data_IF_806302649814
#
_entry.id   IF_806302649814
#
_cell.length_a   1.000
_cell.length_b   1.000
_cell.length_c   1.000
_cell.angle_alpha   90.00
_cell.angle_beta   90.00
_cell.angle_gamma   90.00
#
_symmetry.space_group_name_H-M   'P 1'
#
loop_
_entity.id
_entity.type
_entity.pdbx_description
1 polymer ?
#
# COMPACT_ATOMS: atom_id res chain seq x y z
N UNK A 1 22.15 17.20 -37.30
CA UNK A 1 22.17 15.73 -37.59
C UNK A 1 21.28 14.61 -36.95
N UNK A 2 20.50 15.12 -35.47
CA UNK A 2 19.11 14.53 -34.92
C UNK A 2 18.08 14.03 -35.18
N UNK A 3 17.71 15.46 -36.56
CA UNK A 3 16.32 15.51 -36.84
C UNK A 3 16.22 14.67 -38.45
N UNK A 4 17.51 14.45 -38.62
CA UNK A 4 17.38 13.35 -39.94
C UNK A 4 17.29 12.26 -39.62
N UNK A 5 17.47 11.40 -38.37
CA UNK A 5 17.49 10.12 -37.82
C UNK A 5 15.78 10.11 -37.10
N UNK A 6 15.21 11.31 -36.53
CA UNK A 6 13.97 11.00 -35.88
C UNK A 6 13.32 9.92 -36.78
N UNK A 7 12.84 9.83 -37.68
CA UNK A 7 12.20 8.39 -37.96
C UNK A 7 12.23 7.07 -37.73
N UNK A 8 13.64 6.98 -37.70
CA UNK A 8 14.75 6.02 -37.40
C UNK A 8 14.10 5.78 -35.77
N UNK A 9 14.65 6.85 -34.97
CA UNK A 9 14.89 7.00 -33.44
C UNK A 9 12.97 6.68 -33.13
N UNK A 10 11.96 7.09 -33.67
CA UNK A 10 10.64 7.06 -33.56
C UNK A 10 9.93 5.38 -33.60
N UNK A 11 10.72 4.60 -34.70
CA UNK A 11 10.64 3.39 -35.10
C UNK A 11 11.18 2.51 -33.85
N UNK A 12 12.18 2.85 -33.31
CA UNK A 12 13.11 2.37 -32.63
C UNK A 12 11.90 2.05 -31.59
N UNK A 13 11.81 3.41 -30.80
CA UNK A 13 10.60 3.76 -29.72
C UNK A 13 9.74 2.86 -29.84
N UNK A 14 8.55 3.42 -30.59
CA UNK A 14 7.53 2.40 -30.80
C UNK A 14 7.69 0.78 -30.86
N UNK A 15 8.91 -0.09 -31.49
CA UNK A 15 9.22 -1.45 -30.96
C UNK A 15 9.57 -1.35 -29.37
N UNK A 16 10.43 -0.50 -28.96
CA UNK A 16 10.65 -0.76 -27.00
C UNK A 16 9.35 -0.54 -26.88
N UNK A 17 8.40 0.15 -27.04
CA UNK A 17 6.81 -0.09 -26.41
C UNK A 17 6.04 -1.17 -26.37
N UNK A 18 6.29 -1.38 -27.67
CA UNK A 18 6.02 -3.14 -27.82
C UNK A 18 6.31 -3.94 -27.69
N UNK A 19 8.19 -4.02 -27.62
CA UNK A 19 8.57 -4.93 -26.34
C UNK A 19 8.05 -4.90 -25.07
N UNK A 20 7.83 -3.76 -24.32
CA UNK A 20 7.71 -3.43 -22.77
C UNK A 20 6.42 -3.77 -22.94
N UNK A 21 4.94 -3.39 -23.45
CA UNK A 21 3.99 -3.65 -23.11
C UNK A 21 3.20 -5.37 -23.69
N UNK A 22 4.42 -5.77 -24.61
CA UNK A 22 3.80 -7.54 -24.93
C UNK A 22 3.53 -8.58 -23.81
N UNK A 23 4.76 -8.19 -22.62
CA UNK A 23 4.65 -9.10 -21.49
C UNK A 23 3.88 -9.11 -20.64
N UNK A 24 2.94 -7.81 -20.75
CA UNK A 24 1.84 -7.10 -20.06
C UNK A 24 0.86 -7.83 -20.57
N UNK A 25 0.75 -7.81 -21.71
CA UNK A 25 -0.79 -8.23 -22.77
C UNK A 25 -0.96 -10.16 -22.52
N UNK A 26 0.47 -10.57 -22.77
CA UNK A 26 0.50 -12.10 -22.05
C UNK A 26 0.16 -12.61 -20.90
N UNK A 27 0.26 -11.62 -19.63
CA UNK A 27 -0.24 -12.19 -18.64
C UNK A 27 -1.15 -11.82 -18.25
N UNK A 28 -1.94 -10.48 -18.74
CA UNK A 28 -3.53 -11.20 -18.30
C UNK A 28 -4.36 -10.82 -19.66
N UNK A 29 -3.89 -12.76 -20.16
CA UNK A 29 -4.97 -13.05 -20.99
C UNK A 29 -6.28 -13.51 -20.29
N UNK A 30 -7.20 -13.08 -20.86
CA UNK A 30 -8.60 -12.62 -20.92
C UNK A 30 -9.17 -13.89 -20.86
N UNK A 31 -9.30 -14.91 -19.65
CA UNK A 31 -10.14 -15.73 -19.74
C UNK A 31 -11.10 -15.21 -19.50
N UNK A 32 -12.21 -15.47 -20.51
CA UNK A 32 -13.90 -15.64 -20.01
C UNK A 32 -13.88 -16.45 -19.14
N UNK A 33 -14.54 -15.90 -18.17
CA UNK A 33 -15.64 -17.17 -17.29
C UNK A 33 -15.37 -17.37 -15.62
N UNK A 34 -14.31 -17.69 -15.23
CA UNK A 34 -13.50 -17.73 -14.16
C UNK A 34 -12.81 -16.63 -13.39
N UNK A 35 -12.60 -16.05 -12.01
CA UNK A 35 -11.86 -15.38 -11.66
C UNK A 35 -10.55 -14.97 -12.38
N UNK A 36 -10.05 -14.36 -13.25
CA UNK A 36 -9.25 -14.41 -14.04
C UNK A 36 -8.21 -14.08 -13.13
N UNK A 37 -7.01 -15.80 -13.29
CA UNK A 37 -5.95 -15.78 -12.52
C UNK A 37 -5.31 -14.96 -12.05
N UNK A 38 -4.63 -14.46 -10.81
CA UNK A 38 -3.70 -14.08 -10.48
C UNK A 38 -2.18 -14.04 -11.55
N UNK A 39 -1.68 -13.03 -11.94
CA UNK A 39 -0.69 -13.23 -12.37
C UNK A 39 0.35 -14.14 -11.75
N UNK A 40 1.25 -14.87 -12.96
CA UNK A 40 1.90 -15.85 -12.19
C UNK A 40 3.23 -14.79 -11.60
N UNK A 41 4.37 -15.09 -10.51
CA UNK A 41 5.38 -14.25 -10.27
C UNK A 41 6.89 -14.74 -11.29
N UNK A 42 6.37 -15.72 -12.42
CA UNK A 42 7.09 -15.51 -13.98
C UNK A 42 6.74 -14.68 -14.66
N UNK A 43 5.75 -14.59 -14.50
CA UNK A 43 4.90 -13.35 -15.71
C UNK A 43 5.59 -12.12 -15.28
N UNK A 44 5.53 -11.48 -13.68
CA UNK A 44 6.03 -10.20 -13.57
C UNK A 44 7.67 -10.26 -13.81
N UNK A 45 8.51 -11.47 -13.56
CA UNK A 45 10.11 -11.46 -13.61
C UNK A 45 10.23 -11.62 -15.16
N UNK A 46 9.20 -11.90 -16.34
CA UNK A 46 9.33 -11.40 -17.55
C UNK A 46 9.36 -10.51 -18.04
N UNK A 47 8.08 -9.34 -17.35
CA UNK A 47 8.19 -8.33 -17.43
C UNK A 47 8.91 -7.36 -16.81
N UNK A 48 9.61 -7.24 -15.80
CA UNK A 48 10.65 -6.66 -15.40
C UNK A 48 11.87 -7.10 -15.92
N UNK A 49 12.22 -8.36 -16.23
CA UNK A 49 13.16 -8.31 -17.41
C UNK A 49 13.55 -7.29 -19.00
N UNK A 50 12.45 -7.12 -19.02
CA UNK A 50 12.26 -6.55 -20.39
C UNK A 50 12.02 -5.20 -19.99
N UNK A 51 11.66 -4.88 -19.06
CA UNK A 51 12.06 -3.32 -18.76
C UNK A 51 13.46 -3.11 -18.05
N UNK A 52 14.32 -4.13 -17.48
CA UNK A 52 15.26 -3.81 -17.27
C UNK A 52 16.34 -3.67 -18.69
N UNK A 53 16.42 -4.63 -19.74
CA UNK A 53 16.69 -4.74 -20.80
C UNK A 53 16.51 -3.39 -21.53
N UNK A 54 15.62 -3.12 -21.90
CA UNK A 54 14.73 -1.85 -22.26
C UNK A 54 15.95 -0.59 -21.94
N UNK A 55 15.58 -0.51 -20.09
CA UNK A 55 16.68 0.55 -19.76
C UNK A 55 17.95 0.35 -19.74
N UNK A 56 18.64 -0.73 -19.88
CA UNK A 56 19.97 -1.24 -19.96
C UNK A 56 20.68 -1.14 -21.58
N UNK A 57 19.92 -1.29 -21.86
CA UNK A 57 19.94 -0.57 -24.02
C UNK A 57 20.19 0.89 -24.27
N UNK A 58 19.59 1.68 -23.04
CA UNK A 58 19.08 3.14 -23.14
C UNK A 58 20.67 3.95 -22.65
N UNK A 59 21.49 3.00 -22.29
CA UNK A 59 23.22 3.60 -21.74
C UNK A 59 23.98 3.21 -22.33
N UNK A 60 25.19 4.14 -22.22
CA UNK A 60 27.15 4.05 -22.76
C UNK A 60 27.18 2.78 -23.06
N UNK A 61 27.20 2.04 -21.81
CA UNK A 61 27.61 0.89 -21.86
C UNK A 61 27.22 -0.29 -22.92
N UNK A 62 26.45 -0.40 -23.57
CA UNK A 62 25.54 -1.03 -25.01
C UNK A 62 25.53 0.01 -26.15
N UNK A 63 26.51 0.95 -26.02
CA UNK A 63 26.48 2.05 -27.02
C UNK A 63 25.18 3.00 -27.33
N UNK A 64 23.90 2.88 -26.46
CA UNK A 64 23.11 4.00 -26.03
C UNK A 64 23.44 5.58 -26.05
N UNK A 65 22.54 6.04 -27.14
CA UNK A 65 22.90 7.55 -26.63
C UNK A 65 21.94 8.27 -25.17
N UNK A 66 23.34 8.85 -24.49
CA UNK A 66 21.71 9.58 -23.11
C UNK A 66 20.81 9.72 -23.20
N UNK A 67 20.29 10.36 -24.72
CA UNK A 67 18.78 11.05 -24.70
C UNK A 67 18.21 10.26 -25.35
N UNK A 68 18.40 9.22 -25.03
CA UNK A 68 17.62 7.81 -25.34
C UNK A 68 16.76 7.24 -23.95
N UNK A 69 17.09 7.71 -22.69
CA UNK A 69 17.04 7.13 -21.87
C UNK A 69 15.60 7.57 -21.35
N UNK A 70 15.24 9.17 -21.28
CA UNK A 70 14.36 9.56 -20.68
C UNK A 70 12.88 9.13 -21.97
N UNK A 71 13.56 8.93 -22.85
CA UNK A 71 12.60 8.14 -24.26
C UNK A 71 11.88 6.49 -23.58
N UNK A 72 13.18 5.80 -23.28
CA UNK A 72 12.76 4.65 -22.96
C UNK A 72 12.09 4.25 -21.52
N UNK A 73 12.55 5.72 -20.49
CA UNK A 73 11.65 5.69 -19.07
C UNK A 73 10.24 5.53 -19.31
N UNK A 74 9.77 6.87 -20.34
CA UNK A 74 8.57 7.62 -20.68
C UNK A 74 7.46 6.18 -21.21
N UNK A 75 8.36 4.55 -21.88
CA UNK A 75 7.81 3.79 -22.59
C UNK A 75 7.53 2.80 -21.12
N UNK A 76 8.45 2.76 -20.46
CA UNK A 76 8.48 2.27 -19.21
C UNK A 76 7.13 2.48 -18.24
N UNK A 77 7.07 3.75 -18.07
CA UNK A 77 5.99 4.08 -17.13
C UNK A 77 4.90 4.04 -18.12
N UNK A 78 4.64 3.82 -19.29
CA UNK A 78 3.36 3.82 -20.23
C UNK A 78 2.99 2.39 -19.85
N UNK A 79 4.20 1.58 -19.77
CA UNK A 79 3.90 0.07 -20.04
C UNK A 79 3.47 -0.24 -18.43
N UNK A 80 3.80 0.54 -17.60
CA UNK A 80 3.67 0.48 -15.74
C UNK A 80 2.19 0.74 -15.23
N UNK A 81 1.82 1.91 -16.27
CA UNK A 81 0.21 2.36 -16.17
C UNK A 81 -0.89 1.48 -16.72
N UNK A 82 -0.57 0.59 -17.88
CA UNK A 82 -1.05 -0.02 -18.46
C UNK A 82 -1.76 -1.33 -17.76
N UNK A 83 -0.32 -1.71 -16.90
CA UNK A 83 -0.66 -2.95 -15.91
C UNK A 83 -1.20 -2.09 -14.92
N UNK A 84 -1.19 -1.01 -14.21
CA UNK A 84 -2.10 -0.73 -12.93
C UNK A 84 -3.69 -1.21 -13.59
N UNK A 85 -3.58 0.04 -15.04
CA UNK A 85 -5.34 -0.53 -15.49
C UNK A 85 -5.62 -1.58 -15.43
N UNK A 86 -4.90 -2.48 -15.83
CA UNK A 86 -5.26 -4.33 -16.04
C UNK A 86 -5.70 -4.75 -14.80
N UNK A 87 -4.70 -4.72 -13.74
CA UNK A 87 -4.82 -4.83 -12.47
C UNK A 87 -6.05 -4.27 -11.65
N UNK A 88 -6.08 -3.26 -11.84
CA UNK A 88 -7.84 -2.62 -11.81
C UNK A 88 -8.51 -3.19 -12.08
N UNK A 89 -8.67 -3.85 -13.10
CA UNK A 89 -10.01 -4.74 -14.14
C UNK A 89 -10.34 -6.15 -12.81
N UNK A 90 -9.60 -6.30 -12.33
CA UNK A 90 -8.87 -7.95 -11.88
C UNK A 90 -9.05 -7.85 -10.49
N UNK A 91 -9.83 -6.77 -9.92
CA UNK A 91 -9.87 -6.78 -8.15
C UNK A 91 -11.32 -7.35 -8.16
N UNK A 92 -11.31 -8.71 -7.16
CA UNK A 92 -12.91 -9.01 -6.91
C UNK A 92 -13.69 -7.97 -5.79
N UNK A 93 -14.63 -8.07 -5.84
CA UNK A 93 -15.59 -7.44 -4.95
C UNK A 93 -15.63 -6.45 -4.36
N UNK A 94 -15.73 -5.42 -4.31
CA UNK A 94 -16.08 -4.07 -3.57
C UNK A 94 -16.21 -4.18 -2.18
N UNK A 95 -17.59 -4.81 -2.26
CA UNK A 95 -18.34 -5.10 -0.93
C UNK A 95 -17.50 -5.80 0.22
N UNK A 96 -17.08 -5.79 1.42
CA UNK A 96 -16.80 -6.21 2.73
C UNK A 96 -17.80 -6.70 3.34
N UNK A 97 -18.25 -7.85 2.72
CA UNK A 97 -19.25 -8.45 3.43
C UNK A 97 -18.70 -9.55 5.11
N UNK A 98 -18.71 -8.42 6.67
CA UNK A 98 -18.60 -8.47 7.07
C UNK A 98 -18.81 -10.50 7.44
N UNK A 99 -17.80 -11.04 8.28
CA UNK A 99 -18.23 -12.37 8.23
C UNK A 99 -17.51 -12.36 9.88
N UNK A 100 -18.44 -12.98 10.72
CA UNK A 100 -18.24 -12.55 12.19
C UNK A 100 -17.23 -13.95 12.54
N UNK A 101 -16.25 -14.13 11.86
CA UNK A 101 -15.07 -14.61 12.13
C UNK A 101 -14.20 -13.97 12.25
N UNK A 102 -13.97 -12.99 11.48
CA UNK A 102 -13.06 -12.24 10.80
C UNK A 102 -11.73 -13.32 9.81
N UNK A 103 -12.40 -14.00 9.12
CA UNK A 103 -11.38 -14.96 8.20
C UNK A 103 -11.42 -13.86 7.37
N UNK A 104 -10.57 -14.16 6.14
CA UNK A 104 -10.39 -13.81 4.66
C UNK A 104 -11.29 -14.30 3.78
N UNK A 105 -12.01 -13.27 3.36
CA UNK A 105 -12.60 -13.94 2.19
C UNK A 105 -11.96 -14.61 0.97
N UNK A 106 -12.20 -15.35 -0.20
CA UNK A 106 -11.52 -15.48 -1.22
C UNK A 106 -11.29 -14.20 -2.48
N UNK A 107 -12.08 -13.21 -2.24
CA UNK A 107 -11.87 -11.83 -3.12
C UNK A 107 -10.76 -11.30 -2.05
N UNK A 108 -10.67 -11.21 -0.32
CA UNK A 108 -9.74 -10.53 0.16
C UNK A 108 -8.03 -10.66 -0.55
N UNK A 109 -8.03 -12.40 -0.02
CA UNK A 109 -7.17 -13.08 -0.83
C UNK A 109 -6.34 -12.89 -2.18
N UNK A 110 -7.54 -13.04 -2.74
CA UNK A 110 -7.02 -12.82 -3.76
C UNK A 110 -6.42 -11.09 -4.39
N UNK A 111 -7.47 -10.65 -3.77
CA UNK A 111 -6.94 -9.30 -3.86
C UNK A 111 -5.55 -8.76 -3.34
N UNK A 112 -5.45 -9.53 -2.08
CA UNK A 112 -4.28 -9.10 -1.47
C UNK A 112 -2.76 -9.74 -2.25
N UNK A 113 -3.23 -11.06 -2.97
CA UNK A 113 -2.28 -11.61 -4.00
C UNK A 113 -1.76 -10.32 -4.95
N UNK A 114 -2.87 -9.99 -5.64
CA UNK A 114 -2.59 -8.90 -6.64
C UNK A 114 -1.86 -7.89 -5.91
N UNK A 115 -1.79 -7.45 -4.63
CA UNK A 115 -1.33 -5.95 -3.86
C UNK A 115 0.29 -6.93 -3.96
N UNK A 116 0.81 -8.01 -3.33
CA UNK A 116 1.94 -8.80 -3.11
C UNK A 116 2.74 -8.43 -4.71
N UNK A 117 1.87 -9.04 -5.53
CA UNK A 117 2.36 -8.96 -7.22
C UNK A 117 2.83 -7.12 -7.31
N UNK A 118 1.70 -6.33 -7.59
CA UNK A 118 1.67 -5.06 -7.09
C UNK A 118 3.31 -4.21 -6.24
N UNK A 119 3.59 -4.86 -5.26
CA UNK A 119 4.82 -4.17 -4.35
C UNK A 119 5.88 -5.20 -5.09
N UNK A 120 5.97 -6.13 -5.51
CA UNK A 120 7.21 -6.80 -6.05
C UNK A 120 7.21 -5.71 -7.64
N UNK A 121 6.74 -5.34 -8.31
CA UNK A 121 6.65 -4.59 -9.50
C UNK A 121 7.49 -3.17 -8.94
N UNK A 122 6.80 -2.46 -8.27
CA UNK A 122 7.48 -1.08 -7.16
C UNK A 122 8.84 -1.37 -6.84
N UNK A 123 9.02 -2.32 -6.23
CA UNK A 123 10.52 -2.99 -6.03
C UNK A 123 11.40 -2.83 -6.99
N UNK A 124 11.01 -3.83 -7.97
CA UNK A 124 11.49 -3.47 -9.37
C UNK A 124 11.33 -2.01 -9.81
N UNK A 125 10.68 -1.30 -10.13
CA UNK A 125 10.84 0.29 -10.78
C UNK A 125 11.68 0.78 -10.10
N UNK A 126 11.81 1.16 -8.77
CA UNK A 126 12.47 1.27 -7.82
C UNK A 126 14.16 1.28 -8.59
N UNK A 127 14.11 0.33 -8.78
CA UNK A 127 15.50 -0.15 -9.35
C UNK A 127 16.01 0.60 -10.70
N UNK A 128 15.26 1.02 -11.83
CA UNK A 128 15.62 1.27 -12.62
C UNK A 128 16.18 2.36 -13.14
N UNK A 129 16.15 3.34 -12.64
CA UNK A 129 16.71 4.52 -12.14
C UNK A 129 18.68 4.30 -12.16
N UNK A 130 18.98 3.59 -11.39
CA UNK A 130 20.25 3.16 -10.77
C UNK A 130 20.56 2.37 -11.92
N UNK A 131 19.76 1.25 -12.72
CA UNK A 131 20.72 0.94 -14.24
C UNK A 131 20.99 1.94 -15.15
N UNK A 132 20.24 2.71 -15.09
CA UNK A 132 20.46 3.91 -15.82
C UNK A 132 21.48 5.05 -15.51
N UNK A 133 22.00 4.85 -15.00
CA UNK A 133 23.21 5.98 -13.98
C UNK A 133 24.80 5.73 -15.14
N UNK A 134 25.34 7.14 -15.66
CA UNK A 134 26.05 6.65 -16.69
C UNK A 134 27.70 5.86 -15.85
N UNK A 135 27.86 4.68 -16.41
CA UNK A 135 28.56 4.25 -16.30
C UNK A 135 29.82 4.73 -16.56
N UNK A 136 30.28 5.61 -15.94
CA UNK A 136 31.88 6.11 -15.83
C UNK A 136 31.82 7.44 -17.02
N UNK A 137 32.67 8.60 -16.61
CA UNK A 137 33.10 9.60 -17.53
C UNK A 137 33.94 9.45 -18.40
N UNK A 138 33.37 8.59 -19.43
CA UNK A 138 33.93 7.82 -20.73
C UNK A 138 33.50 8.25 -21.92
N UNK A 139 32.89 9.27 -22.14
CA UNK A 139 32.87 10.33 -23.47
C UNK A 139 33.40 11.48 -23.68
N UNK A 140 34.23 11.87 -24.36
CA UNK A 140 34.79 12.53 -24.40
C UNK A 140 33.83 13.99 -25.74
N UNK A 141 33.51 14.64 -24.67
CA UNK A 141 32.63 15.48 -26.30
C UNK A 141 31.26 15.58 -25.60
N UNK A 142 30.35 14.88 -24.31
CA UNK A 142 29.25 15.17 -24.02
C UNK A 142 28.91 16.74 -22.72
N UNK A 143 28.15 17.14 -23.00
CA UNK A 143 28.52 18.49 -21.97
C UNK A 143 27.30 17.47 -20.45
N UNK A 144 28.18 17.98 -19.58
CA UNK A 144 27.69 16.95 -18.42
C UNK A 144 26.33 18.18 -17.55
N UNK A 145 25.59 19.27 -18.34
CA UNK A 145 24.58 19.84 -18.03
C UNK A 145 23.72 19.04 -18.89
N UNK A 146 23.84 18.39 -20.64
CA UNK A 146 22.53 17.54 -20.90
C UNK A 146 22.70 16.04 -20.46
N UNK A 147 23.86 15.70 -19.92
CA UNK A 147 23.55 14.28 -19.00
C UNK A 147 22.81 14.10 -17.81
N UNK A 148 23.18 15.58 -17.11
CA UNK A 148 22.51 15.63 -15.83
C UNK A 148 20.49 15.96 -16.08
N UNK A 149 20.67 16.76 -17.00
CA UNK A 149 19.26 16.94 -17.49
C UNK A 149 18.42 15.78 -17.99
N UNK A 150 18.60 14.86 -18.76
CA UNK A 150 18.46 13.81 -19.37
C UNK A 150 18.09 12.65 -18.15
N UNK A 151 18.99 12.82 -17.02
CA UNK A 151 18.93 11.62 -15.93
C UNK A 151 17.81 11.95 -15.27
N UNK A 152 17.77 13.18 -14.90
CA UNK A 152 16.54 13.97 -13.91
C UNK A 152 15.24 13.69 -14.83
N UNK A 153 15.06 13.92 -16.38
CA UNK A 153 13.81 13.72 -16.68
C UNK A 153 13.58 12.00 -16.48
N UNK A 154 14.54 11.05 -16.77
CA UNK A 154 13.85 9.81 -16.25
C UNK A 154 13.99 9.37 -15.53
N UNK A 155 14.26 10.34 -14.26
CA UNK A 155 13.93 9.91 -13.34
C UNK A 155 12.53 10.37 -12.83
N UNK A 156 12.22 11.86 -13.21
CA UNK A 156 10.63 12.01 -13.06
C UNK A 156 9.69 11.29 -13.63
N UNK A 157 9.66 10.03 -14.86
CA UNK A 157 9.11 8.98 -15.56
C UNK A 157 8.67 8.26 -14.52
N UNK A 158 9.94 7.89 -13.92
CA UNK A 158 10.08 6.52 -12.61
C UNK A 158 8.94 7.29 -11.94
N UNK A 159 9.62 8.00 -11.19
CA UNK A 159 8.68 8.85 -9.90
C UNK A 159 6.80 8.87 -10.78
N UNK A 160 6.90 9.12 -11.37
CA UNK A 160 5.07 9.15 -11.97
C UNK A 160 4.49 7.74 -12.31
N UNK A 161 5.40 6.61 -12.81
CA UNK A 161 4.96 5.48 -12.84
C UNK A 161 5.01 4.46 -11.03
N UNK A 162 5.72 5.21 -10.61
CA UNK A 162 5.86 4.51 -9.03
C UNK A 162 4.53 5.44 -8.23
N UNK A 163 3.80 6.38 -8.55
CA UNK A 163 3.09 7.72 -8.03
C UNK A 163 1.61 6.56 -8.44
N UNK A 164 1.55 6.17 -10.10
CA UNK A 164 0.17 5.32 -10.46
C UNK A 164 -0.12 3.86 -9.51
N UNK A 165 1.23 3.16 -9.44
CA UNK A 165 1.22 2.49 -8.63
C UNK A 165 0.72 2.22 -7.01
N UNK A 166 1.20 3.21 -6.55
CA UNK A 166 1.40 3.44 -5.20
C UNK A 166 -0.51 4.08 -5.06
N UNK A 167 -0.97 4.89 -5.99
CA UNK A 167 -2.29 5.17 -6.21
C UNK A 167 -3.03 4.06 -6.42
N UNK A 168 -2.83 2.84 -7.09
CA UNK A 168 -3.66 1.75 -7.26
C UNK A 168 -3.83 0.66 -5.57
N UNK A 169 -2.55 0.62 -5.60
CA UNK A 169 -2.37 -0.27 -3.93
C UNK A 169 -3.07 0.89 -3.04
N UNK A 170 -3.02 1.65 -2.47
CA UNK A 170 -3.73 2.72 -1.78
C UNK A 170 -5.01 2.90 -1.53
N UNK A 171 -5.15 3.42 -3.20
CA UNK A 171 -6.30 3.92 -3.40
C UNK A 171 -7.68 2.51 -3.23
N UNK A 172 -7.18 1.73 -4.41
CA UNK A 172 -8.36 0.64 -4.49
C UNK A 172 -8.21 -0.26 -3.76
N UNK A 173 -6.97 -1.12 -2.98
CA UNK A 173 -7.15 -2.14 -2.55
C UNK A 173 -7.19 -1.60 -0.97
N UNK A 174 -5.72 -1.22 -0.20
CA UNK A 174 -6.12 -1.16 0.93
C UNK A 174 -7.18 -0.26 1.76
N UNK A 175 -7.38 0.82 1.34
CA UNK A 175 -8.26 1.80 2.00
C UNK A 175 -9.66 1.22 2.48
N UNK A 176 -10.62 0.56 1.01
CA UNK A 176 -11.38 -0.15 1.31
C UNK A 176 -11.24 -1.31 2.28
N UNK A 177 -10.11 -1.94 2.02
CA UNK A 177 -9.91 -3.10 2.89
C UNK A 177 -9.52 -2.57 4.35
N UNK A 178 -8.83 -1.69 4.42
CA UNK A 178 -8.56 -1.14 6.05
C UNK A 178 -9.93 -0.46 6.73
N UNK A 179 -10.87 0.44 5.99
CA UNK A 179 -11.80 1.18 6.07
C UNK A 179 -12.73 0.02 6.45
N UNK A 180 -12.38 -1.29 6.13
CA UNK A 180 -13.73 -2.12 6.35
C UNK A 180 -13.58 -2.44 8.20
N UNK A 181 -11.92 -2.86 7.86
CA UNK A 181 -11.44 -3.21 9.00
C UNK A 181 -11.74 -2.30 10.43
N UNK A 182 -11.78 -1.27 9.88
CA UNK A 182 -12.40 0.11 11.12
C UNK A 182 -12.94 0.15 11.19
N UNK A 183 -13.94 -0.22 10.44
CA UNK A 183 -15.89 -0.18 11.00
C UNK A 183 -16.07 -1.34 11.55
N UNK A 184 -15.50 -2.49 11.36
CA UNK A 184 -15.98 -3.78 11.88
C UNK A 184 -15.36 -3.62 13.62
N UNK A 185 -14.00 -2.79 13.80
CA UNK A 185 -13.23 -2.44 15.00
C UNK A 185 -14.12 -1.37 15.89
N UNK A 186 -14.94 -0.15 15.28
CA UNK A 186 -15.31 0.72 15.74
C UNK A 186 -17.23 0.29 16.15
N UNK A 187 -17.59 -0.74 15.10
CA UNK A 187 -18.60 -1.13 16.17
C UNK A 187 -17.87 -2.19 17.18
N UNK A 188 -17.18 -2.90 17.73
CA UNK A 188 -17.13 -3.34 18.25
C UNK A 188 -16.91 -2.30 19.76
N UNK A 189 -16.52 -1.50 19.49
CA UNK A 189 -15.93 -0.30 20.57
C UNK A 189 -17.38 0.52 20.70
N UNK A 190 -18.74 0.94 19.75
CA UNK A 190 -19.73 0.96 20.04
C UNK A 190 -20.79 0.81 20.93
N UNK A 191 -19.90 -0.86 21.28
CA UNK A 191 -20.22 -1.88 22.63
C UNK A 191 -20.57 -1.21 24.03
N UNK A 192 -19.51 -0.49 24.11
CA UNK A 192 -19.00 0.35 25.16
C UNK A 192 -20.16 0.96 25.55
N UNK A 193 -21.00 2.06 24.93
CA UNK A 193 -21.96 2.31 25.65
C UNK A 193 -23.28 1.19 26.04
N UNK A 194 -22.78 -0.05 26.30
CA UNK A 194 -23.61 -0.81 27.05
C UNK A 194 -23.21 -1.30 28.60
N UNK A 195 -21.97 -0.90 28.92
CA UNK A 195 -21.58 -1.22 30.00
C UNK A 195 -22.17 -0.01 30.85
N UNK A 196 -22.00 -0.44 32.29
CA UNK A 196 -22.27 0.42 33.41
C UNK A 196 -20.79 0.91 33.54
N UNK A 197 -20.74 2.41 33.55
CA UNK A 197 -19.91 3.41 33.95
C UNK A 197 -20.23 4.64 35.55
N UNK A 198 -21.46 3.90 36.24
CA UNK A 198 -21.58 4.61 37.15
C UNK A 198 -21.68 3.65 38.37
N UNK A 199 -21.88 4.13 39.52
CA UNK A 199 -21.49 3.23 41.17
C UNK A 199 -22.79 2.30 41.06
N UNK A 200 -22.95 1.43 41.13
CA UNK A 200 -24.15 0.63 41.62
C UNK A 200 -23.44 0.47 42.71
N UNK A 201 -24.38 1.25 43.90
CA UNK A 201 -24.30 1.75 44.88
C UNK A 201 -24.78 0.14 46.19
N UNK A 202 -23.61 -0.89 45.90
CA UNK A 202 -23.61 -1.78 46.72
C UNK A 202 -22.87 -3.47 46.12
N UNK A 203 -21.81 -2.58 44.73
CA UNK A 203 -20.85 -3.81 44.33
C UNK A 203 -19.81 -3.89 45.18
N UNK A 204 -19.31 -5.06 45.78
CA UNK A 204 -18.19 -5.34 46.50
C UNK A 204 -17.12 -4.26 45.48
N UNK A 205 -15.78 -4.36 45.93
CA UNK A 205 -14.51 -3.69 45.46
C UNK A 205 -13.72 -4.66 44.47
N UNK A 206 -14.29 -5.96 44.17
CA UNK A 206 -13.87 -7.21 43.09
C UNK A 206 -14.15 -6.52 41.78
N UNK A 207 -15.62 -6.35 42.03
CA UNK A 207 -16.23 -5.69 40.48
C UNK A 207 -15.34 -4.62 39.72
N UNK A 208 -14.87 -3.81 40.46
CA UNK A 208 -13.66 -2.74 39.80
C UNK A 208 -12.59 -3.00 39.32
N UNK A 209 -11.96 -3.97 39.16
CA UNK A 209 -10.29 -4.41 38.80
C UNK A 209 -10.13 -5.39 37.11
N UNK A 210 -11.49 -5.95 36.88
CA UNK A 210 -11.49 -6.39 36.00
C UNK A 210 -11.47 -5.31 34.33
N UNK A 211 -11.38 -5.29 33.35
CA UNK A 211 -11.17 -5.12 32.06
C UNK A 211 -12.33 -5.22 31.58
N UNK A 212 -12.63 -3.75 31.15
CA UNK A 212 -13.88 -3.81 30.69
C UNK A 212 -14.64 -4.59 29.83
N UNK A 213 -15.82 -5.83 29.12
CA UNK A 213 -15.77 -6.53 28.47
C UNK A 213 -15.86 -6.42 27.37
N UNK A 214 -16.19 -4.91 26.46
CA UNK A 214 -16.20 -4.41 25.31
C UNK A 214 -14.98 -4.00 24.79
N UNK A 215 -13.80 -3.95 26.05
CA UNK A 215 -11.98 -4.34 25.66
C UNK A 215 -11.65 -5.06 25.72
N UNK A 216 -12.29 -6.39 26.25
CA UNK A 216 -11.42 -7.70 25.99
C UNK A 216 -12.00 -8.36 24.45
N UNK A 217 -13.10 -8.08 24.49
CA UNK A 217 -13.90 -8.49 22.84
C UNK A 217 -13.10 -7.79 21.86
N UNK A 218 -12.85 -5.91 22.13
CA UNK A 218 -11.94 -5.33 21.03
C UNK A 218 -10.42 -5.95 21.04
N UNK A 219 -10.14 -6.29 22.07
CA UNK A 219 -8.72 -6.56 22.06
C UNK A 219 -8.45 -8.01 20.95
N UNK A 220 -9.68 -8.92 21.49
CA UNK A 220 -9.51 -9.88 20.77
C UNK A 220 -9.44 -9.78 19.06
N UNK A 221 -10.62 -9.17 19.02
CA UNK A 221 -10.97 -8.74 17.77
C UNK A 221 -9.78 -8.01 16.81
N UNK A 222 -8.86 -7.18 17.25
CA UNK A 222 -7.84 -6.95 17.04
C UNK A 222 -6.66 -7.54 16.71
N UNK A 223 -6.55 -8.37 17.72
CA UNK A 223 -5.56 -9.32 18.37
C UNK A 223 -5.45 -10.59 16.47
N UNK A 224 -7.17 -11.06 16.22
CA UNK A 224 -7.43 -11.24 15.01
C UNK A 224 -6.77 -10.71 14.04
N UNK A 225 -7.22 -9.38 13.85
CA UNK A 225 -7.33 -8.25 12.37
C UNK A 225 -5.88 -8.65 12.20
N UNK A 226 -4.91 -7.85 13.22
CA UNK A 226 -3.27 -8.59 13.25
C UNK A 226 -2.99 -9.99 12.96
N UNK A 227 -3.28 -10.92 13.06
CA UNK A 227 -2.86 -12.60 12.75
C UNK A 227 -3.02 -12.38 11.58
N UNK A 228 -4.04 -12.38 10.97
CA UNK A 228 -4.90 -12.67 10.06
C UNK A 228 -4.81 -11.66 8.98
N UNK A 229 -5.29 -10.72 8.68
CA UNK A 229 -4.68 -9.53 7.75
C UNK A 229 -3.63 -8.41 8.24
N UNK A 230 -2.95 -8.09 8.92
CA UNK A 230 -2.38 -7.02 9.20
C UNK A 230 -0.55 -7.29 8.73
N UNK A 231 -0.26 -8.60 9.85
CA UNK A 231 0.86 -9.54 8.88
C UNK A 231 1.04 -8.95 7.59
N UNK A 232 0.21 -9.58 6.69
CA UNK A 232 0.31 -10.12 5.36
C UNK A 232 0.63 -8.02 4.74
N UNK A 233 -0.27 -7.29 5.64
CA UNK A 233 0.25 -5.93 4.71
C UNK A 233 1.53 -5.30 5.66
N UNK A 234 1.83 -5.61 6.65
CA UNK A 234 3.04 -5.45 6.58
C UNK A 234 4.10 -6.17 6.60
N UNK A 235 4.34 -7.50 6.15
CA UNK A 235 4.91 -8.01 5.90
C UNK A 235 5.10 -7.39 4.18
N UNK A 236 4.64 -6.97 3.26
CA UNK A 236 5.20 -6.06 1.84
C UNK A 236 6.11 -5.08 2.44
N UNK A 237 6.49 -4.51 3.52
CA UNK A 237 7.54 -3.70 3.99
C UNK A 237 7.34 -1.89 3.00
N UNK A 238 6.58 -1.67 2.46
CA UNK A 238 6.15 -1.00 1.49
C UNK A 238 5.89 0.33 2.38
N UNK A 239 6.70 1.54 1.49
CA UNK A 239 6.06 2.79 2.56
C UNK A 239 4.44 2.70 2.17
N UNK A 240 4.25 3.01 1.59
CA UNK A 240 2.49 3.38 1.54
C UNK A 240 2.18 2.22 2.64
N UNK A 241 2.30 1.32 2.77
CA UNK A 241 1.37 -0.09 3.62
C UNK A 241 1.53 0.28 4.93
N UNK A 242 3.12 1.03 5.77
CA UNK A 242 2.95 1.40 6.69
C UNK A 242 2.39 2.70 7.23
N UNK A 243 2.17 3.66 6.31
CA UNK A 243 1.61 4.97 6.54
C UNK A 243 -0.20 4.36 6.44
N UNK A 244 -0.63 3.34 5.85
CA UNK A 244 -2.23 3.19 6.07
C UNK A 244 -2.78 2.58 6.93
N UNK A 245 -1.31 1.37 7.60
CA UNK A 245 -1.58 1.16 8.93
C UNK A 245 -1.46 2.26 9.92
N UNK A 246 -0.75 3.29 9.82
CA UNK A 246 -0.71 4.35 10.99
C UNK A 246 -2.18 5.23 11.15
N UNK A 247 -2.35 5.59 9.47
CA UNK A 247 -4.10 6.32 9.53
C UNK A 247 -5.47 5.08 9.99
N UNK A 248 -4.67 3.89 9.66
CA UNK A 248 -5.88 2.86 10.70
C UNK A 248 -5.70 3.31 12.11
N UNK A 249 -4.54 2.82 13.15
CA UNK A 249 -4.70 3.44 14.16
C UNK A 249 -5.31 4.50 14.30
N UNK A 250 -4.66 6.11 13.74
CA UNK A 250 -4.96 7.08 14.45
C UNK A 250 -6.56 7.28 14.30
N UNK A 251 -7.77 6.43 13.43
CA UNK A 251 -8.53 6.64 13.12
C UNK A 251 -9.38 5.70 14.13
N UNK A 252 -8.95 4.64 14.52
CA UNK A 252 -9.37 3.95 15.68
C UNK A 252 -9.25 4.77 17.18
N UNK A 253 -8.14 5.20 17.34
CA UNK A 253 -7.99 6.30 18.61
C UNK A 253 -8.55 7.29 18.78
N UNK A 254 -9.04 8.11 17.47
CA UNK A 254 -10.34 9.05 17.78
C UNK A 254 -11.53 8.47 17.58
N UNK A 255 -11.90 6.93 17.31
CA UNK A 255 -13.21 7.09 16.99
C UNK A 255 -13.22 6.31 18.39
N UNK A 256 -12.05 6.04 19.45
CA UNK A 256 -12.26 5.91 21.16
C UNK A 256 -12.77 6.08 21.52
N UNK A 257 -11.79 7.46 21.64
CA UNK A 257 -11.95 8.84 22.47
C UNK A 257 -13.45 9.43 22.30
N UNK A 258 -14.10 9.70 20.55
CA UNK A 258 -15.08 10.00 20.37
C UNK A 258 -16.12 8.92 21.30
N UNK A 259 -16.24 7.98 21.51
CA UNK A 259 -17.30 7.28 22.05
C UNK A 259 -17.10 6.80 23.65
N UNK A 260 -15.83 7.29 24.52
CA UNK A 260 -15.53 7.49 25.65
C UNK A 260 -16.06 8.75 25.61
N UNK A 261 -15.77 9.91 25.46
CA UNK A 261 -16.28 11.68 25.22
C UNK A 261 -17.77 11.51 25.57
N UNK A 262 -19.04 10.32 25.48
CA UNK A 262 -20.42 10.36 24.93
C UNK A 262 -20.73 9.58 26.32
N UNK A 263 -20.02 8.84 26.83
CA UNK A 263 -20.36 8.04 28.14
C UNK A 263 -20.84 8.97 29.41
N UNK A 264 -22.12 8.88 29.53
CA UNK A 264 -22.90 9.55 30.81
C UNK A 264 -23.56 8.83 31.22
N UNK A 265 -23.94 8.59 33.02
CA UNK A 265 -22.86 9.39 33.77
C UNK A 265 -21.50 8.75 33.73
N UNK A 266 -20.27 9.54 34.16
CA UNK A 266 -19.27 8.88 35.13
C UNK A 266 -18.58 9.41 36.37
N UNK A 267 -18.69 8.66 37.14
CA UNK A 267 -18.33 8.61 38.07
C UNK A 267 -16.84 8.32 38.56
N UNK A 268 -16.39 8.50 40.01
CA UNK A 268 -14.32 8.42 40.00
C UNK A 268 -14.06 7.28 39.45
N UNK A 269 -15.14 5.92 39.65
CA UNK A 269 -14.76 4.43 39.81
C UNK A 269 -14.83 4.43 38.11
N UNK A 270 -15.44 4.69 37.16
CA UNK A 270 -15.86 5.22 35.47
C UNK A 270 -14.59 5.79 35.13
N UNK A 271 -14.26 6.18 36.03
CA UNK A 271 -13.01 7.34 35.19
C UNK A 271 -12.05 6.56 35.48
N UNK A 272 -11.46 5.96 36.45
CA UNK A 272 -10.09 4.72 36.67
C UNK A 272 -10.75 3.46 35.82
N UNK A 273 -11.76 3.08 35.29
CA UNK A 273 -11.99 2.10 34.11
C UNK A 273 -11.83 2.65 33.09
N UNK A 274 -11.92 4.03 32.26
CA UNK A 274 -11.97 4.55 31.35
C UNK A 274 -9.86 4.92 31.01
N UNK A 275 -9.52 5.24 32.01
CA UNK A 275 -8.21 5.37 31.86
C UNK A 275 -7.33 4.04 31.98
N UNK A 276 -7.76 2.86 32.31
CA UNK A 276 -7.38 1.67 32.41
C UNK A 276 -7.56 1.12 30.71
N UNK A 277 -8.83 1.20 30.04
CA UNK A 277 -9.21 0.54 28.82
C UNK A 277 -8.83 1.51 28.01
N UNK A 278 -8.24 2.46 28.25
CA UNK A 278 -7.50 3.72 27.01
C UNK A 278 -5.76 3.03 27.49
N UNK A 279 -5.29 2.50 28.41
CA UNK A 279 -4.03 1.96 28.32
C UNK A 279 -4.16 0.48 27.61
N UNK A 280 -5.02 0.07 27.92
CA UNK A 280 -5.26 -1.21 27.00
C UNK A 280 -5.44 -1.53 25.46
N UNK A 281 -5.98 -0.20 25.39
CA UNK A 281 -5.94 0.33 23.49
C UNK A 281 -5.33 0.69 23.34
N UNK A 282 -3.90 1.44 24.05
CA UNK A 282 -2.65 1.67 23.45
C UNK A 282 -1.62 0.52 23.71
N UNK A 283 -2.02 -0.75 24.17
CA UNK A 283 -1.39 -1.78 24.05
C UNK A 283 -1.42 -2.36 22.75
N UNK A 284 -2.50 -2.37 22.58
CA UNK A 284 -3.44 -3.04 21.46
C UNK A 284 -2.99 -2.42 20.18
N UNK A 285 -3.04 -1.57 20.37
CA UNK A 285 -3.12 -0.77 18.85
C UNK A 285 -1.42 -0.64 18.60
N UNK A 286 -0.18 -0.82 19.48
CA UNK A 286 1.22 -0.69 19.44
C UNK A 286 1.69 -2.08 18.39
N UNK A 287 0.97 -3.34 18.17
CA UNK A 287 0.98 -3.85 17.76
C UNK A 287 0.80 -3.98 15.65
N UNK A 288 -0.06 -2.87 16.21
CA UNK A 288 -0.39 -2.80 14.33
C UNK A 288 0.67 -1.35 13.85
N UNK A 289 0.79 -0.15 14.63
CA UNK A 289 1.49 0.74 14.46
C UNK A 289 1.96 1.67 16.12
N UNK A 290 3.53 1.68 15.99
CA UNK A 290 3.51 2.51 17.51
C UNK A 290 2.89 3.65 17.41
N UNK A 291 1.89 4.10 18.28
CA UNK A 291 1.22 5.33 18.92
C UNK A 291 1.94 6.29 19.00
N UNK A 292 3.07 6.10 19.72
CA UNK A 292 4.39 7.18 19.26
C UNK A 292 4.73 8.18 17.97
N UNK A 293 4.24 7.04 16.67
CA UNK A 293 4.67 8.03 15.42
C UNK A 293 3.33 8.70 15.35
N UNK A 294 2.52 8.55 15.82
CA UNK A 294 1.03 9.38 15.19
C UNK A 294 1.10 11.04 15.51
N UNK A 295 2.77 11.33 16.02
CA UNK A 295 2.65 12.86 16.33
C UNK A 295 1.47 13.42 16.60
N UNK A 296 0.91 14.83 16.32
CA UNK A 296 0.21 16.07 16.34
C UNK A 296 -1.18 15.34 16.58
N UNK A 297 -1.61 14.56 15.94
CA UNK A 297 -3.25 13.83 16.33
C UNK A 297 -3.23 13.61 17.86
N UNK A 298 -2.13 12.40 18.40
CA UNK A 298 -2.23 11.74 19.53
C UNK A 298 -1.99 13.37 20.64
N UNK A 299 -1.14 14.38 20.77
CA UNK A 299 -0.67 15.21 21.41
C UNK A 299 -1.94 15.92 21.76
N UNK A 300 -2.60 16.27 20.69
CA UNK A 300 -3.85 16.61 20.73
C UNK A 300 -4.93 16.33 21.42
N UNK A 301 -4.94 15.12 21.60
CA UNK A 301 -6.09 14.14 22.28
C UNK A 301 -5.50 14.74 24.32
#
# INVERSE_FOLDING_TARGET
>A
MLVALAPVRDQYLLESLARLTKPVEQMFLHHDGYMAAVPSKHDLASFVKAMQAEAAVATDAVGGHVSLAPLVMRGAAKAVKLFCSKVSRLLASRSVRDRANWAKTADQTHNMQLLTLITQLRTAVVQLPSIVKPGKPAQKGLDPEEVTQCAQEASTHVDAALKAIDALATGQILRPYLSAAAYALERVMGTMHKDSFANLEGGSAEQTSGASAYMLDLQRAVGLVQSEHLKTVAALNAPYAQEMLRCLTDRLVRSFVSHAALVRPMEEAGKLKMARDMAMLEMCLSGIAPVATLGASYAEL
#
